data_IF_255670885063
#
_entry.id   IF_255670885063
#
_cell.length_a   1.000
_cell.length_b   1.000
_cell.length_c   1.000
_cell.angle_alpha   90.00
_cell.angle_beta   90.00
_cell.angle_gamma   90.00
#
_symmetry.space_group_name_H-M   'P 1'
#
loop_
_entity.id
_entity.type
_entity.pdbx_description
1 polymer ?
#
# COMPACT_ATOMS: atom_id res chain seq x y z
N UNK A 1 17.35 -26.97 14.99
CA UNK A 1 16.14 -27.08 14.94
C UNK A 1 15.43 -25.28 14.22
N UNK A 2 16.92 -24.35 14.21
CA UNK A 2 16.36 -23.30 14.08
C UNK A 2 16.72 -22.93 12.34
N UNK A 3 18.05 -23.89 12.39
CA UNK A 3 18.33 -23.83 10.44
C UNK A 3 16.85 -24.15 9.36
N UNK A 4 16.31 -25.49 10.03
CA UNK A 4 14.65 -26.04 9.15
C UNK A 4 13.96 -24.91 9.08
N UNK A 5 13.40 -24.04 10.00
CA UNK A 5 12.18 -23.51 10.09
C UNK A 5 12.64 -22.17 9.05
N UNK A 6 14.09 -21.41 8.87
CA UNK A 6 14.37 -20.53 7.67
C UNK A 6 14.41 -21.38 6.24
N UNK A 7 14.53 -22.39 6.06
CA UNK A 7 14.62 -23.29 4.66
C UNK A 7 13.05 -23.39 4.46
N UNK A 8 12.34 -23.62 5.22
CA UNK A 8 10.76 -24.03 5.03
C UNK A 8 10.36 -22.44 4.35
N UNK A 9 10.64 -21.50 5.40
CA UNK A 9 9.91 -20.41 4.59
C UNK A 9 10.52 -19.53 3.59
N UNK A 10 11.74 -19.87 3.48
CA UNK A 10 12.51 -19.68 2.03
C UNK A 10 11.72 -19.99 0.56
N UNK A 11 12.01 -21.17 0.74
CA UNK A 11 10.89 -22.10 -0.16
C UNK A 11 9.05 -21.52 -0.65
N UNK A 12 8.67 -21.31 0.21
CA UNK A 12 7.71 -20.74 0.31
C UNK A 12 7.27 -19.31 -0.31
N UNK A 13 8.19 -18.30 -0.15
CA UNK A 13 8.95 -17.38 -0.64
C UNK A 13 8.87 -17.23 -2.54
N UNK A 14 10.17 -18.59 -2.42
CA UNK A 14 10.13 -18.31 -4.14
C UNK A 14 9.21 -19.47 -4.53
N UNK A 15 8.03 -20.35 -4.68
CA UNK A 15 6.97 -20.54 -4.66
C UNK A 15 5.98 -19.19 -5.40
N UNK A 16 5.26 -18.62 -4.02
CA UNK A 16 4.49 -17.41 -4.54
C UNK A 16 5.28 -16.54 -5.62
N UNK A 17 6.71 -16.52 -5.40
CA UNK A 17 7.41 -15.39 -6.04
C UNK A 17 7.19 -16.16 -8.01
N UNK A 18 7.68 -17.35 -7.90
CA UNK A 18 7.21 -17.99 -9.45
C UNK A 18 5.83 -18.35 -9.53
N UNK A 19 4.83 -17.85 -8.94
CA UNK A 19 3.40 -18.12 -9.16
C UNK A 19 3.08 -17.25 -9.68
N UNK A 20 3.53 -15.73 -8.93
CA UNK A 20 3.00 -14.25 -9.58
C UNK A 20 3.31 -13.77 -11.06
N UNK A 21 2.38 -13.96 -11.43
CA UNK A 21 2.47 -12.64 -12.85
C UNK A 21 2.84 -11.26 -12.32
N UNK A 22 3.74 -10.67 -12.73
CA UNK A 22 4.52 -9.34 -12.12
C UNK A 22 3.21 -8.74 -13.00
N UNK A 23 2.95 -8.96 -14.54
CA UNK A 23 2.74 -7.32 -15.96
C UNK A 23 1.15 -7.63 -15.12
N UNK A 24 0.64 -8.86 -14.39
CA UNK A 24 -0.83 -8.70 -14.28
C UNK A 24 -1.31 -8.09 -13.03
N UNK A 25 -0.50 -8.49 -11.75
CA UNK A 25 -0.07 -7.86 -10.52
C UNK A 25 -0.21 -6.26 -10.26
N UNK A 26 0.93 -5.35 -11.44
CA UNK A 26 1.07 -4.41 -11.27
C UNK A 26 0.01 -3.41 -12.55
N UNK A 27 -0.68 -4.33 -13.30
CA UNK A 27 -1.62 -3.43 -14.13
C UNK A 27 -3.18 -3.50 -13.34
N UNK A 28 -3.11 -4.25 -12.27
CA UNK A 28 -4.41 -4.12 -11.85
C UNK A 28 -4.43 -2.42 -10.64
N UNK A 29 -3.04 -1.90 -10.67
CA UNK A 29 -2.55 -0.79 -9.86
C UNK A 29 -2.48 0.34 -10.91
N UNK A 30 -1.42 0.35 -12.16
CA UNK A 30 -1.53 1.15 -12.70
C UNK A 30 -1.26 0.50 -14.55
N UNK A 31 -1.87 1.49 -15.43
CA UNK A 31 -1.85 1.39 -16.78
C UNK A 31 -0.64 0.91 -17.16
N UNK A 32 -0.12 -0.07 -17.46
CA UNK A 32 0.54 -0.93 -18.52
C UNK A 32 0.59 -0.92 -20.12
N UNK A 33 2.05 -0.47 -20.62
CA UNK A 33 1.93 -0.13 -22.12
C UNK A 33 2.87 -1.29 -22.69
N UNK A 34 2.48 -2.11 -23.74
CA UNK A 34 3.61 -2.86 -24.36
C UNK A 34 4.76 -2.16 -24.80
N UNK A 35 5.87 -2.44 -24.85
CA UNK A 35 6.83 -2.19 -25.60
C UNK A 35 7.90 -3.31 -26.01
N UNK A 36 7.56 -3.63 -26.88
CA UNK A 36 8.62 -4.58 -27.24
C UNK A 36 8.52 -6.25 -26.91
N UNK A 37 9.51 -6.72 -25.86
CA UNK A 37 8.95 -7.86 -24.83
C UNK A 37 9.08 -7.56 -23.74
N UNK A 38 8.77 -6.20 -23.02
CA UNK A 38 8.87 -5.59 -21.79
C UNK A 38 7.20 -4.55 -21.37
N UNK A 39 7.15 -4.02 -20.29
CA UNK A 39 5.80 -3.53 -20.71
C UNK A 39 6.27 -1.66 -19.73
N UNK A 40 5.96 -0.62 -19.73
CA UNK A 40 6.68 0.57 -19.70
C UNK A 40 5.04 0.98 -19.10
N UNK A 41 5.07 1.71 -17.47
CA UNK A 41 4.32 2.96 -17.26
C UNK A 41 5.05 4.06 -16.76
N UNK A 42 4.52 4.90 -16.29
CA UNK A 42 4.40 5.75 -15.46
C UNK A 42 5.13 5.42 -13.86
N UNK A 43 5.81 6.17 -13.48
CA UNK A 43 6.50 5.68 -12.01
C UNK A 43 5.77 5.84 -11.15
N UNK A 44 5.25 5.32 -10.30
CA UNK A 44 4.15 5.65 -8.69
C UNK A 44 5.24 5.87 -7.71
N UNK A 45 6.14 5.98 -7.67
CA UNK A 45 7.29 5.60 -6.73
C UNK A 45 7.89 7.35 -6.64
N UNK A 46 7.55 8.35 -7.63
CA UNK A 46 8.21 9.54 -7.38
C UNK A 46 7.18 10.62 -8.45
N UNK A 47 7.66 11.58 -8.31
CA UNK A 47 7.10 12.61 -9.34
C UNK A 47 6.91 12.41 -10.58
N UNK A 48 5.84 12.03 -11.58
CA UNK A 48 6.73 11.37 -12.65
C UNK A 48 5.30 11.54 -14.12
N UNK A 49 5.44 11.63 -14.81
CA UNK A 49 4.72 12.41 -16.18
C UNK A 49 4.92 11.63 -17.31
N UNK A 50 6.29 10.63 -17.17
CA UNK A 50 6.41 10.28 -18.95
C UNK A 50 6.26 8.78 -18.19
N UNK A 51 6.39 7.65 -18.99
CA UNK A 51 6.76 5.80 -18.74
C UNK A 51 8.07 5.95 -18.78
N UNK A 52 8.92 6.06 -17.66
CA UNK A 52 10.06 5.74 -16.95
C UNK A 52 10.33 4.19 -16.15
N UNK A 53 9.22 3.50 -15.90
CA UNK A 53 9.22 2.15 -15.19
C UNK A 53 8.70 1.44 -16.32
N UNK A 54 9.94 0.17 -16.09
CA UNK A 54 10.08 -1.10 -17.47
C UNK A 54 9.69 -2.48 -16.28
N UNK A 55 8.46 -3.30 -16.70
CA UNK A 55 8.36 -4.52 -15.83
C UNK A 55 9.00 -5.49 -17.12
N UNK A 56 9.81 -6.45 -16.52
CA UNK A 56 10.22 -7.31 -17.38
C UNK A 56 10.04 -8.90 -16.62
N UNK A 57 10.17 -9.30 -17.63
CA UNK A 57 9.24 -11.09 -17.52
C UNK A 57 9.86 -11.89 -18.40
N UNK A 58 11.06 -11.51 -19.34
CA UNK A 58 11.95 -12.57 -20.27
C UNK A 58 13.07 -12.56 -19.71
N UNK A 59 13.56 -12.62 -18.32
CA UNK A 59 14.48 -13.29 -17.39
C UNK A 59 13.86 -13.89 -16.52
N UNK A 60 15.02 -15.04 -16.02
CA UNK A 60 14.71 -16.30 -14.83
C UNK A 60 13.83 -15.40 -13.79
N UNK A 61 14.04 -14.60 -13.38
CA UNK A 61 13.07 -13.84 -12.47
C UNK A 61 12.78 -12.87 -12.82
N UNK A 62 10.84 -12.15 -12.78
CA UNK A 62 10.30 -10.95 -13.25
C UNK A 62 10.50 -9.64 -12.10
N UNK A 63 10.84 -8.42 -12.48
CA UNK A 63 11.10 -7.21 -11.85
C UNK A 63 10.71 -6.18 -12.70
N UNK A 64 10.74 -5.60 -11.87
CA UNK A 64 10.53 -3.77 -12.15
C UNK A 64 11.56 -2.90 -11.72
N UNK A 65 11.58 -2.15 -12.90
CA UNK A 65 12.94 -1.23 -12.64
C UNK A 65 12.22 0.25 -13.02
N UNK A 66 12.27 1.25 -12.41
CA UNK A 66 12.41 2.96 -12.50
C UNK A 66 13.49 3.19 -12.95
N UNK A 67 14.11 3.85 -14.28
CA UNK A 67 15.42 4.45 -15.00
C UNK A 67 15.09 5.84 -14.60
N UNK A 68 14.14 6.23 -13.43
CA UNK A 68 14.44 7.80 -13.33
C UNK A 68 14.92 7.77 -12.16
N UNK A 69 14.21 7.21 -11.15
CA UNK A 69 14.46 7.32 -9.53
C UNK A 69 15.00 5.70 -8.86
N UNK A 70 15.28 4.84 -10.17
CA UNK A 70 16.25 4.19 -9.87
C UNK A 70 15.27 2.81 -8.61
N UNK A 71 13.94 3.31 -8.37
CA UNK A 71 13.76 2.28 -7.77
C UNK A 71 13.06 0.76 -8.26
N UNK A 72 13.39 -0.49 -7.32
CA UNK A 72 13.14 -1.47 -8.45
C UNK A 72 12.85 -2.57 -6.89
N UNK A 73 12.56 -3.74 -8.21
CA UNK A 73 12.04 -5.09 -6.87
C UNK A 73 11.03 -5.81 -8.07
N UNK A 74 10.74 -7.21 -6.91
CA UNK A 74 9.73 -8.08 -7.24
C UNK A 74 8.26 -7.64 -7.07
N UNK A 75 8.07 -8.38 -7.05
CA UNK A 75 6.04 -8.47 -6.73
C UNK A 75 6.12 -8.07 -5.41
N UNK A 76 6.74 -8.65 -4.14
CA UNK A 76 6.50 -8.52 -3.09
C UNK A 76 7.14 -6.68 -2.58
N UNK A 77 8.04 -6.52 -2.87
CA UNK A 77 8.53 -5.08 -3.46
C UNK A 77 7.69 -3.96 -3.56
N UNK A 78 7.00 -4.61 -4.69
CA UNK A 78 5.92 -3.31 -5.05
C UNK A 78 4.77 -3.19 -4.53
N UNK A 79 4.87 -4.48 -4.09
CA UNK A 79 3.28 -3.89 -2.95
C UNK A 79 3.80 -3.66 -1.61
N UNK A 80 4.95 -3.80 -0.90
CA UNK A 80 5.61 -3.01 0.05
C UNK A 80 5.55 -1.71 -0.16
N UNK A 81 6.04 -1.05 -1.62
CA UNK A 81 6.00 0.11 -1.29
C UNK A 81 4.84 1.04 -2.04
N UNK A 82 3.90 0.20 -2.64
CA UNK A 82 2.81 0.77 -3.59
C UNK A 82 1.45 0.97 -2.10
N UNK A 83 1.22 -0.32 -1.43
CA UNK A 83 0.41 -0.13 -0.43
C UNK A 83 0.67 -0.15 1.19
N UNK A 84 1.69 0.39 1.08
CA UNK A 84 2.69 0.72 2.39
C UNK A 84 2.33 0.12 3.59
N UNK A 85 2.56 -1.74 2.71
CA UNK A 85 2.41 -3.06 3.51
C UNK A 85 3.51 -3.66 4.25
N UNK A 86 3.42 -4.36 4.92
CA UNK A 86 4.70 -4.93 5.37
C UNK A 86 4.60 -6.54 4.25
N UNK A 87 6.26 -6.98 4.63
CA UNK A 87 6.74 -8.05 3.92
C UNK A 87 5.70 -9.29 4.08
N UNK A 88 5.17 -9.30 5.62
CA UNK A 88 4.05 -10.46 5.67
C UNK A 88 2.79 -10.22 5.05
N UNK A 89 2.84 -9.08 5.14
CA UNK A 89 1.24 -9.03 4.40
C UNK A 89 1.13 -9.15 2.88
N UNK A 90 2.12 -8.44 2.06
CA UNK A 90 2.35 -8.59 1.22
C UNK A 90 2.72 -10.42 0.67
N UNK A 91 3.92 -11.24 1.14
CA UNK A 91 3.73 -12.26 1.38
C UNK A 91 2.11 -13.43 1.44
N UNK A 92 1.02 -13.12 2.35
CA UNK A 92 0.13 -12.98 2.79
C UNK A 92 -1.06 -13.20 1.04
N UNK A 93 -1.14 -12.11 0.86
CA UNK A 93 -1.38 -11.33 0.05
C UNK A 93 -1.49 -12.31 -1.85
N UNK A 94 -0.02 -12.42 -2.30
CA UNK A 94 0.42 -13.23 -2.70
C UNK A 94 0.00 -14.47 -2.98
N UNK A 95 0.16 -15.16 -1.75
CA UNK A 95 0.09 -16.23 -1.49
C UNK A 95 -1.33 -17.11 -1.60
N UNK A 96 -2.54 -15.85 -1.33
CA UNK A 96 -3.69 -16.23 -1.68
C UNK A 96 -4.43 -15.88 -2.52
N UNK A 97 -3.74 -14.98 -3.66
CA UNK A 97 -4.07 -14.76 -4.69
C UNK A 97 -3.97 -16.17 -5.71
N UNK A 98 -2.48 -16.95 -5.27
CA UNK A 98 -2.09 -17.66 -6.27
C UNK A 98 -2.23 -19.24 -6.16
N UNK A 99 -3.01 -19.61 -4.64
CA UNK A 99 -3.16 -20.29 -4.12
C UNK A 99 -2.24 -21.22 -3.82
N UNK A 100 -0.94 -20.71 -3.39
CA UNK A 100 -0.01 -21.34 -2.50
C UNK A 100 0.04 -21.23 -1.07
N UNK A 101 -0.26 -22.08 -0.73
CA UNK A 101 -0.30 -22.97 1.15
C UNK A 101 1.17 -22.40 1.60
N UNK A 102 1.03 -21.40 2.68
CA UNK A 102 2.19 -21.62 3.14
C UNK A 102 2.45 -21.94 4.13
N UNK A 103 3.61 -23.06 4.28
CA UNK A 103 4.05 -24.14 5.64
C UNK A 103 4.23 -23.70 6.64
N UNK A 104 4.52 -22.58 6.99
CA UNK A 104 5.23 -22.14 8.30
C UNK A 104 4.19 -20.27 8.84
N UNK A 105 3.01 -20.15 8.17
CA UNK A 105 2.49 -19.17 8.85
C UNK A 105 2.38 -19.27 10.18
N UNK A 106 2.83 -18.50 11.43
CA UNK A 106 2.70 -18.66 12.75
C UNK A 106 1.51 -17.72 13.05
N UNK A 107 0.64 -18.17 14.46
CA UNK A 107 -0.35 -17.12 14.36
C UNK A 107 -0.33 -15.97 15.35
N UNK A 108 0.89 -15.81 15.00
CA UNK A 108 0.98 -14.55 15.83
C UNK A 108 1.03 -13.54 14.34
N UNK A 109 2.11 -14.24 13.36
CA UNK A 109 1.93 -12.99 11.83
C UNK A 109 0.33 -12.80 11.81
N UNK A 110 -0.84 -13.54 12.00
CA UNK A 110 -1.99 -13.74 11.54
C UNK A 110 -2.69 -12.48 12.57
N UNK A 111 -1.99 -12.80 14.03
CA UNK A 111 -2.41 -11.65 14.94
C UNK A 111 -2.38 -10.19 14.67
N UNK A 112 -1.19 -10.13 14.32
CA UNK A 112 -0.63 -8.86 14.25
C UNK A 112 -0.84 -8.03 12.86
N UNK A 113 -1.02 -9.04 11.96
CA UNK A 113 -2.17 -8.44 10.47
C UNK A 113 -3.37 -8.13 11.35
N UNK A 114 -4.21 -8.96 11.84
CA UNK A 114 -5.69 -8.16 12.74
C UNK A 114 -5.34 -7.27 13.53
N UNK A 115 -4.42 -7.43 13.54
CA UNK A 115 -4.54 -5.79 14.55
C UNK A 115 -4.07 -4.46 14.21
N UNK A 116 -3.28 -4.58 13.13
CA UNK A 116 -2.48 -3.70 11.99
C UNK A 116 -3.64 -3.24 11.25
N UNK A 117 -5.31 -4.38 10.67
CA UNK A 117 -5.98 -4.17 9.98
C UNK A 117 -7.28 -3.03 11.09
N UNK A 118 -7.64 -4.09 12.48
CA UNK A 118 -8.57 -3.10 13.24
C UNK A 118 -7.76 -1.36 13.49
N UNK A 119 -6.34 -1.36 13.70
CA UNK A 119 -6.01 -0.13 13.69
C UNK A 119 -5.62 0.96 12.86
N UNK A 120 -5.64 0.54 11.36
CA UNK A 120 -6.19 1.17 10.12
C UNK A 120 -7.55 1.40 10.24
N UNK A 121 -8.29 0.83 10.67
CA UNK A 121 -9.89 1.10 10.31
C UNK A 121 -10.25 1.84 11.34
N UNK A 122 -9.91 1.76 12.86
CA UNK A 122 -10.57 2.52 13.68
C UNK A 122 -9.91 4.25 13.74
N UNK A 123 -8.79 4.41 12.94
CA UNK A 123 -8.11 5.61 12.40
C UNK A 123 -9.24 6.11 11.12
N UNK A 124 -9.42 5.17 10.26
CA UNK A 124 -10.20 5.75 9.45
C UNK A 124 -11.45 6.25 9.71
N UNK A 125 -12.16 5.52 10.48
CA UNK A 125 -13.53 5.72 11.17
C UNK A 125 -13.11 7.45 11.81
N UNK A 126 -12.26 7.16 13.00
CA UNK A 126 -11.99 8.91 13.51
C UNK A 126 -11.94 9.81 12.34
N UNK A 127 -11.01 9.36 11.56
CA UNK A 127 -10.25 10.47 10.46
C UNK A 127 -12.34 10.94 9.82
N UNK A 128 -12.92 9.98 9.54
CA UNK A 128 -14.29 10.49 9.23
C UNK A 128 -15.05 11.43 10.26
N UNK A 129 -15.24 10.94 11.00
CA UNK A 129 -15.92 11.85 12.41
C UNK A 129 -15.32 12.95 12.72
N UNK A 130 -14.10 12.84 12.87
CA UNK A 130 -13.35 14.93 13.01
C UNK A 130 -13.62 15.26 11.27
N UNK A 131 -13.92 14.87 10.43
CA UNK A 131 -14.39 15.99 8.88
C UNK A 131 -15.68 16.31 9.08
N UNK A 132 -16.35 15.23 9.73
CA UNK A 132 -17.95 15.53 9.69
C UNK A 132 -18.35 16.85 10.80
N UNK A 133 -17.49 16.69 12.25
CA UNK A 133 -17.31 17.74 12.82
C UNK A 133 -16.95 18.88 12.52
N UNK A 134 -15.79 19.06 11.79
CA UNK A 134 -15.56 20.32 11.23
C UNK A 134 -16.28 21.18 10.22
N UNK A 135 -17.12 19.81 9.85
CA UNK A 135 -18.51 20.33 8.43
C UNK A 135 -19.84 20.81 9.41
N UNK A 136 -19.98 20.07 10.74
CA UNK A 136 -21.34 20.34 11.24
C UNK A 136 -21.49 22.33 11.62
N UNK A 137 -22.43 22.69 11.41
CA UNK A 137 -22.67 24.40 11.92
C UNK A 137 -21.95 25.17 13.30
N UNK A 138 -22.21 24.19 14.11
CA UNK A 138 -21.19 24.64 15.37
C UNK A 138 -19.65 24.61 15.35
N UNK A 139 -19.21 24.19 14.80
CA UNK A 139 -17.38 24.77 13.97
C UNK A 139 -17.11 25.45 13.17
N UNK A 140 -18.24 26.59 12.95
CA UNK A 140 -18.07 28.06 12.05
C UNK A 140 -17.12 28.87 12.32
N UNK A 141 -16.66 28.65 13.69
CA UNK A 141 -15.77 29.37 14.77
C UNK A 141 -14.25 28.86 14.04
N UNK A 142 -14.13 27.34 14.01
CA UNK A 142 -13.15 26.43 13.75
C UNK A 142 -12.41 27.20 12.64
N UNK A 143 -13.78 26.57 11.32
CA UNK A 143 -13.81 27.09 10.01
C UNK A 143 -13.01 28.49 9.92
N UNK A 144 -13.42 29.48 10.12
CA UNK A 144 -13.06 30.82 10.31
C UNK A 144 -11.46 30.51 10.59
N UNK A 145 -11.40 30.51 11.67
CA UNK A 145 -9.79 30.32 12.10
C UNK A 145 -9.05 29.59 11.57
N UNK A 146 -9.37 28.35 10.45
CA UNK A 146 -8.29 27.88 9.21
C UNK A 146 -8.24 28.42 7.86
N UNK A 147 -9.11 29.44 7.65
CA UNK A 147 -9.69 30.12 6.45
C UNK A 147 -8.89 31.46 7.17
N UNK A 148 -8.46 32.24 7.98
CA UNK A 148 -7.88 33.50 9.08
C UNK A 148 -6.47 32.68 9.00
N UNK A 149 -5.88 31.66 8.67
CA UNK A 149 -4.34 30.78 8.28
C UNK A 149 -4.01 30.87 7.13
N UNK A 150 -4.60 31.19 6.16
CA UNK A 150 -4.86 31.20 4.79
C UNK A 150 -5.00 29.07 4.11
N UNK A 151 -5.98 28.87 4.87
CA UNK A 151 -6.18 27.30 4.82
C UNK A 151 -7.23 27.29 4.04
N UNK A 152 -8.06 27.35 2.59
CA UNK A 152 -9.22 27.24 1.97
C UNK A 152 -10.02 25.78 2.13
N UNK A 153 -11.01 25.99 1.41
CA UNK A 153 -11.65 25.04 1.23
C UNK A 153 -11.36 23.84 0.76
N UNK A 154 -10.55 23.75 -0.44
CA UNK A 154 -9.86 22.71 -1.08
C UNK A 154 -8.46 21.96 -0.75
N UNK A 155 -8.23 23.31 0.40
CA UNK A 155 -7.52 22.26 1.24
C UNK A 155 -8.13 21.90 2.50
N UNK A 156 -8.88 22.22 2.87
CA UNK A 156 -9.60 20.87 3.52
C UNK A 156 -10.38 19.52 3.31
N UNK A 157 -10.59 20.04 2.14
CA UNK A 157 -11.16 18.82 1.46
C UNK A 157 -10.08 17.67 1.35
N UNK A 158 -9.08 18.16 0.52
CA UNK A 158 -7.72 17.54 0.05
C UNK A 158 -6.75 16.80 0.53
N UNK A 159 -7.04 17.34 2.35
CA UNK A 159 -5.88 17.19 2.83
C UNK A 159 -6.72 16.22 4.18
N UNK A 160 -7.99 16.06 3.87
CA UNK A 160 -8.93 15.18 4.85
C UNK A 160 -9.24 16.11 6.34
N UNK A 161 -8.86 17.64 6.07
CA UNK A 161 -8.61 18.15 7.60
C UNK A 161 -9.86 18.03 8.51
N UNK A 162 -10.16 17.80 9.58
CA UNK A 162 -11.13 17.48 10.84
C UNK A 162 -10.90 18.36 11.68
N UNK A 163 -11.98 18.23 12.42
CA UNK A 163 -12.26 18.84 14.35
C UNK A 163 -12.23 17.59 14.97
N UNK A 164 -11.32 17.60 15.81
CA UNK A 164 -11.22 16.44 17.10
C UNK A 164 -12.76 17.29 17.65
N UNK A 165 -13.49 16.10 18.33
CA UNK A 165 -14.59 16.84 19.33
C UNK A 165 -13.96 16.90 20.92
N UNK A 166 -14.72 17.87 21.36
CA UNK A 166 -14.45 18.51 22.60
C UNK A 166 -14.72 17.16 23.54
N UNK A 167 -14.38 16.15 23.63
CA UNK A 167 -14.83 15.25 24.88
C UNK A 167 -13.69 14.43 24.35
N UNK A 168 -13.41 13.42 25.98
CA UNK A 168 -11.98 12.67 26.30
C UNK A 168 -12.62 11.17 26.08
N UNK A 169 -13.80 10.86 25.71
CA UNK A 169 -14.28 9.68 25.18
C UNK A 169 -14.73 9.33 24.53
N UNK A 170 -14.51 10.49 23.21
CA UNK A 170 -14.59 9.73 21.74
C UNK A 170 -14.54 8.74 20.83
N UNK A 171 -13.08 8.32 21.69
CA UNK A 171 -12.54 6.80 20.49
C UNK A 171 -12.29 5.96 21.44
#
# INVERSE_FOLDING_TARGET
MEHLLGMSNRQDIDRVREAVDLVALIAEYIPLQPKGREWVCVCPFHDDHKPSMCVVTHRDQAFYKCFSCNEHGDCFKFLQEYLKISFVEALQMLAERTGVELSNYTANDKEDISMRKKLQNATAWALEQYVETLNDDAASSNRKYLQDRGINADSIETFSIGLAPDTWTFI
#
